data_IF_042467363403
#
_entry.id   IF_042467363403
#
_cell.length_a   1.000
_cell.length_b   1.000
_cell.length_c   1.000
_cell.angle_alpha   90.00
_cell.angle_beta   90.00
_cell.angle_gamma   90.00
#
_symmetry.space_group_name_H-M   'P 1'
#
loop_
_entity.id
_entity.type
_entity.pdbx_description
1 polymer ?
#
# COMPACT_ATOMS: atom_id res chain seq x y z
N UNK A 1 32.82 1.57 -7.36
CA UNK A 1 33.12 3.41 -8.61
C UNK A 1 32.45 2.58 -10.07
N UNK A 2 31.78 1.99 -10.76
CA UNK A 2 31.52 1.73 -12.23
C UNK A 2 30.20 1.60 -12.59
N UNK A 3 29.33 1.59 -11.60
CA UNK A 3 28.08 1.12 -12.25
C UNK A 3 26.87 2.25 -11.87
N UNK A 4 27.27 3.26 -11.48
CA UNK A 4 26.11 4.06 -11.07
C UNK A 4 26.24 5.49 -12.36
N UNK A 5 27.17 5.61 -12.50
CA UNK A 5 27.43 6.25 -14.19
C UNK A 5 27.00 5.80 -15.43
N UNK A 6 26.26 4.30 -15.25
CA UNK A 6 25.91 3.54 -16.95
C UNK A 6 24.07 3.75 -17.14
N UNK A 7 24.01 3.92 -15.56
CA UNK A 7 22.15 4.62 -15.18
C UNK A 7 21.86 5.51 -16.11
N UNK A 8 22.70 6.74 -15.49
CA UNK A 8 22.38 8.21 -15.73
C UNK A 8 22.44 8.45 -17.66
N UNK A 9 23.60 7.64 -18.17
CA UNK A 9 23.76 8.02 -19.27
C UNK A 9 22.85 7.12 -20.23
N UNK A 10 22.18 6.23 -19.87
CA UNK A 10 21.28 5.80 -20.91
C UNK A 10 19.72 6.17 -20.64
N UNK A 11 19.47 6.27 -19.43
CA UNK A 11 18.13 7.62 -19.51
C UNK A 11 18.16 8.89 -19.63
N UNK A 12 19.22 9.88 -19.88
CA UNK A 12 19.17 11.15 -20.55
C UNK A 12 19.09 10.95 -22.24
N UNK A 13 19.24 9.62 -22.70
CA UNK A 13 19.20 9.81 -23.82
C UNK A 13 17.27 9.41 -24.48
N UNK A 14 17.27 8.71 -23.77
CA UNK A 14 15.83 8.15 -24.25
C UNK A 14 14.57 9.14 -23.13
N UNK A 15 15.18 9.64 -22.50
CA UNK A 15 13.76 10.60 -21.83
C UNK A 15 13.93 12.05 -22.32
N UNK A 16 14.56 12.37 -23.38
CA UNK A 16 14.33 13.18 -24.28
C UNK A 16 13.43 13.12 -25.65
N UNK A 17 12.96 11.89 -25.88
CA UNK A 17 12.50 11.48 -27.19
C UNK A 17 10.85 10.81 -27.03
N UNK A 18 10.51 10.41 -25.69
CA UNK A 18 9.25 10.01 -25.59
C UNK A 18 9.20 10.19 -23.90
N UNK A 19 8.25 11.02 -23.33
CA UNK A 19 8.29 11.38 -21.60
C UNK A 19 7.86 9.93 -21.53
N UNK A 20 9.07 9.00 -20.49
CA UNK A 20 8.60 8.67 -19.69
C UNK A 20 8.00 8.89 -18.11
N UNK A 21 6.99 8.60 -17.98
CA UNK A 21 5.74 8.52 -17.11
C UNK A 21 6.92 7.83 -16.18
N UNK A 22 7.48 7.71 -14.83
CA UNK A 22 8.22 6.91 -14.00
C UNK A 22 7.16 6.44 -12.67
N UNK A 23 6.07 5.66 -12.54
CA UNK A 23 5.34 5.55 -11.29
C UNK A 23 6.06 4.69 -10.50
N UNK A 24 6.18 4.72 -9.15
CA UNK A 24 6.94 3.90 -8.25
C UNK A 24 5.66 2.69 -7.38
N UNK A 25 5.42 1.32 -8.24
CA UNK A 25 4.67 0.67 -7.87
C UNK A 25 4.50 -0.23 -6.22
N UNK A 26 6.41 -0.28 -5.88
CA UNK A 26 6.10 -0.50 -4.66
C UNK A 26 7.52 0.47 -4.30
N UNK A 27 7.50 0.29 -2.92
CA UNK A 27 8.34 0.67 -1.90
C UNK A 27 9.95 -0.57 -1.83
N UNK A 28 9.51 -1.97 -2.40
CA UNK A 28 10.17 -2.70 -2.28
C UNK A 28 11.00 -3.59 -3.30
N UNK A 29 12.38 -3.95 -3.77
CA UNK A 29 12.62 -4.29 -4.79
C UNK A 29 11.99 -5.28 -5.37
N UNK A 30 11.84 -5.53 -7.21
CA UNK A 30 11.09 -6.51 -7.46
C UNK A 30 11.90 -7.92 -7.57
N UNK A 31 12.37 -8.26 -7.02
CA UNK A 31 13.02 -9.60 -6.67
C UNK A 31 12.68 -10.11 -5.30
N UNK A 32 11.81 -8.97 -3.87
CA UNK A 32 11.58 -9.74 -3.02
C UNK A 32 10.05 -9.61 -2.72
N UNK A 33 9.53 -9.20 -4.24
CA UNK A 33 7.73 -9.32 -3.90
C UNK A 33 6.99 -10.52 -4.55
N UNK A 34 8.00 -11.77 -5.28
CA UNK A 34 7.24 -13.10 -5.81
C UNK A 34 7.20 -14.01 -4.95
N UNK A 35 8.08 -13.73 -3.60
CA UNK A 35 7.76 -14.32 -2.01
C UNK A 35 7.27 -14.08 -1.23
N UNK A 36 6.66 -12.52 -1.31
CA UNK A 36 6.25 -11.54 -0.42
C UNK A 36 5.31 -11.83 0.77
N UNK A 37 4.91 -12.77 1.70
CA UNK A 37 4.20 -13.11 2.65
C UNK A 37 2.84 -11.59 3.28
N UNK A 38 2.83 -11.05 1.94
CA UNK A 38 1.72 -9.47 1.52
C UNK A 38 1.71 -9.46 -0.01
N UNK A 39 0.40 -8.68 0.54
CA UNK A 39 -0.09 -7.99 -1.08
C UNK A 39 0.74 -7.33 -1.85
N UNK A 40 0.68 -7.32 -3.20
CA UNK A 40 1.78 -6.34 -3.86
C UNK A 40 1.24 -6.08 -5.69
N UNK A 41 1.67 -5.14 -6.11
CA UNK A 41 1.28 -4.93 -7.35
C UNK A 41 1.39 -5.85 -8.21
N UNK A 42 2.11 -7.06 -7.95
CA UNK A 42 1.68 -7.99 -9.42
C UNK A 42 0.74 -8.62 -9.12
N UNK A 43 -0.28 -8.79 -8.18
CA UNK A 43 -1.58 -9.39 -7.73
C UNK A 43 -2.31 -8.79 -8.57
N UNK A 44 -2.89 -7.36 -8.91
CA UNK A 44 -2.93 -6.05 -9.69
C UNK A 44 -3.19 -6.89 -11.05
N UNK A 45 -1.71 -7.01 -11.42
CA UNK A 45 -1.02 -7.19 -12.40
C UNK A 45 -1.75 -8.82 -13.18
N UNK A 46 -1.48 -9.87 -12.05
CA UNK A 46 -2.10 -11.19 -12.47
C UNK A 46 -3.60 -11.23 -12.56
N UNK A 47 -4.48 -10.15 -11.64
CA UNK A 47 -6.00 -9.94 -12.11
C UNK A 47 -6.28 -9.42 -12.90
N UNK A 48 -5.42 -8.77 -13.62
CA UNK A 48 -5.39 -8.25 -15.01
C UNK A 48 -6.28 -6.40 -14.98
N UNK A 49 -6.22 -6.29 -13.42
CA UNK A 49 -6.73 -4.88 -12.84
C UNK A 49 -5.92 -3.70 -13.44
N UNK A 50 -4.88 -4.12 -13.77
CA UNK A 50 -3.67 -3.31 -14.12
C UNK A 50 -2.87 -3.61 -14.86
N UNK A 51 -3.17 -3.92 -16.51
CA UNK A 51 -2.49 -4.53 -17.46
C UNK A 51 -0.82 -3.80 -17.36
N UNK A 52 0.19 -4.74 -17.46
CA UNK A 52 1.64 -4.25 -17.02
C UNK A 52 2.12 -4.66 -18.84
N UNK A 53 2.58 -3.95 -19.77
CA UNK A 53 2.92 -4.03 -20.57
C UNK A 53 4.20 -4.07 -20.67
N UNK A 54 5.21 -5.07 -20.16
CA UNK A 54 6.38 -5.42 -20.09
C UNK A 54 7.09 -6.22 -21.55
N UNK A 55 8.57 -5.53 -21.90
CA UNK A 55 8.98 -6.23 -23.52
C UNK A 55 9.88 -7.08 -22.50
N UNK A 56 9.87 -7.79 -23.51
CA UNK A 56 11.17 -9.23 -23.34
C UNK A 56 12.39 -9.27 -23.80
N UNK A 57 12.95 -7.79 -23.16
CA UNK A 57 14.12 -7.08 -23.23
C UNK A 57 14.41 -6.45 -21.72
N UNK A 58 15.52 -6.18 -21.51
CA UNK A 58 15.82 -5.44 -20.00
C UNK A 58 14.87 -5.64 -18.92
N UNK A 59 14.63 -4.84 -18.39
CA UNK A 59 13.73 -4.54 -16.71
C UNK A 59 12.25 -5.42 -16.95
N UNK A 60 12.00 -5.60 -18.04
CA UNK A 60 10.38 -6.07 -18.75
C UNK A 60 11.13 -7.68 -18.81
N UNK A 61 11.63 -8.20 -19.21
CA UNK A 61 12.13 -9.74 -18.93
C UNK A 61 12.22 -9.84 -17.08
N UNK A 62 12.75 -9.01 -16.23
CA UNK A 62 12.51 -9.38 -14.88
C UNK A 62 11.51 -9.30 -14.68
N UNK A 63 10.29 -8.74 -14.80
CA UNK A 63 8.93 -8.06 -14.30
C UNK A 63 8.15 -8.98 -14.82
N UNK A 64 8.47 -10.15 -16.07
CA UNK A 64 8.03 -11.22 -16.65
C UNK A 64 8.22 -12.62 -15.33
N UNK A 65 9.49 -12.37 -14.70
CA UNK A 65 10.13 -13.77 -13.97
C UNK A 65 9.19 -13.33 -12.62
N UNK A 66 9.19 -12.42 -12.43
CA UNK A 66 8.44 -11.63 -10.97
C UNK A 66 7.33 -12.23 -11.28
N UNK A 67 6.36 -11.65 -12.13
CA UNK A 67 4.75 -11.74 -12.20
C UNK A 67 4.55 -13.81 -12.43
N UNK A 68 5.56 -14.51 -12.71
CA UNK A 68 5.74 -15.95 -13.43
C UNK A 68 5.85 -16.38 -11.31
N UNK A 69 7.11 -16.17 -11.27
CA UNK A 69 7.55 -16.79 -9.82
C UNK A 69 6.43 -16.51 -8.94
N UNK A 70 5.83 -15.10 -8.95
CA UNK A 70 4.89 -14.74 -8.04
C UNK A 70 3.59 -15.44 -8.36
N UNK A 71 2.96 -16.24 -9.31
CA UNK A 71 1.56 -16.99 -9.75
C UNK A 71 2.37 -18.17 -9.24
N UNK A 72 3.26 -18.79 -9.41
CA UNK A 72 3.61 -19.71 -8.99
C UNK A 72 3.68 -20.09 -7.24
N UNK A 73 3.75 -18.80 -6.56
CA UNK A 73 4.34 -19.01 -5.68
C UNK A 73 2.73 -19.26 -4.27
N UNK A 74 1.69 -17.97 -5.49
CA UNK A 74 0.21 -17.75 -4.85
C UNK A 74 -0.29 -19.27 -5.22
N UNK A 75 -0.32 -20.30 -6.48
CA UNK A 75 -0.72 -21.50 -6.42
C UNK A 75 -0.24 -22.29 -5.06
N UNK A 76 0.92 -22.08 -4.83
CA UNK A 76 1.86 -23.38 -3.88
C UNK A 76 1.32 -23.09 -2.43
N UNK A 77 1.02 -21.69 -2.23
CA UNK A 77 0.45 -21.00 -1.22
C UNK A 77 -1.08 -21.64 -0.73
N UNK A 78 -2.00 -21.95 -1.86
CA UNK A 78 -3.41 -22.26 -2.15
C UNK A 78 -4.19 -20.89 -2.20
N UNK A 79 -3.69 -19.99 -2.27
CA UNK A 79 -4.04 -18.29 -2.56
C UNK A 79 -5.13 -18.21 -4.00
N UNK A 80 -4.26 -19.33 -5.31
CA UNK A 80 -4.68 -19.35 -6.17
C UNK A 80 -4.95 -20.49 -7.00
N UNK A 81 -5.82 -20.62 -8.05
CA UNK A 81 -5.62 -21.82 -8.84
C UNK A 81 -5.44 -21.66 -10.62
N UNK A 82 -4.94 -22.39 -11.01
CA UNK A 82 -4.10 -22.20 -12.30
C UNK A 82 -6.07 -22.37 -13.56
N UNK A 83 -5.96 -21.36 -14.44
CA UNK A 83 -7.04 -21.62 -15.60
C UNK A 83 -6.35 -21.50 -16.74
N UNK A 84 -7.44 -21.48 -17.63
CA UNK A 84 -6.73 -21.20 -19.09
C UNK A 84 -6.51 -19.53 -19.03
N UNK A 85 -5.03 -19.74 -19.65
CA UNK A 85 -4.55 -18.09 -19.69
C UNK A 85 -3.91 -17.41 -18.49
N UNK A 86 -4.17 -18.28 -17.54
CA UNK A 86 -3.59 -17.19 -16.22
C UNK A 86 -4.14 -18.18 -15.05
N UNK A 87 -4.01 -17.56 -14.15
CA UNK A 87 -4.39 -18.00 -12.71
C UNK A 87 -6.47 -17.17 -11.99
N UNK A 88 -6.84 -17.73 -11.31
CA UNK A 88 -8.02 -17.74 -11.04
C UNK A 88 -7.66 -17.46 -9.36
N UNK A 89 -8.05 -16.27 -8.66
CA UNK A 89 -7.79 -15.82 -7.39
C UNK A 89 -8.63 -16.80 -6.13
N UNK A 90 -7.89 -17.67 -5.25
CA UNK A 90 -9.34 -17.65 -4.04
C UNK A 90 -9.90 -16.97 -3.72
N UNK A 91 -11.13 -16.97 -3.03
CA UNK A 91 -12.04 -15.68 -2.23
C UNK A 91 -11.39 -15.21 -1.23
N UNK A 92 -10.80 -13.92 -1.01
CA UNK A 92 -10.41 -13.67 -0.05
C UNK A 92 -8.95 -13.49 -0.01
N UNK A 93 -8.14 -13.94 -0.95
CA UNK A 93 -6.85 -14.33 -1.09
C UNK A 93 -5.97 -12.86 -0.89
N UNK A 94 -6.29 -12.05 -0.97
CA UNK A 94 -5.80 -10.89 -1.33
C UNK A 94 -5.92 -9.97 -0.17
N UNK A 95 -7.12 -10.26 0.15
CA UNK A 95 -7.66 -9.67 1.86
C UNK A 95 -7.36 -10.53 2.85
N UNK A 96 -6.36 -11.63 2.59
CA UNK A 96 -5.75 -12.82 3.69
C UNK A 96 -4.30 -12.13 3.52
N UNK A 97 -3.52 -11.90 2.28
CA UNK A 97 -2.22 -11.53 2.49
C UNK A 97 -1.82 -9.76 2.84
N UNK A 98 -2.88 -8.86 2.50
CA UNK A 98 -3.11 -7.66 3.18
C UNK A 98 -3.05 -7.67 4.98
N UNK A 99 -3.46 -8.31 5.17
CA UNK A 99 -3.98 -9.02 6.52
C UNK A 99 -3.12 -9.68 7.66
N UNK A 100 -2.13 -10.45 6.50
CA UNK A 100 -0.38 -10.94 7.21
C UNK A 100 0.38 -10.19 6.98
N UNK A 101 0.71 -9.00 6.14
CA UNK A 101 1.25 -8.00 6.27
C UNK A 101 1.32 -7.10 7.05
N UNK A 102 0.05 -6.81 7.48
CA UNK A 102 -0.77 -5.54 8.38
C UNK A 102 -0.76 -6.21 9.87
N UNK A 103 -0.23 -7.42 10.63
CA UNK A 103 -0.30 -7.99 11.40
C UNK A 103 1.72 -8.04 11.76
N UNK A 104 2.09 -8.48 10.73
CA UNK A 104 3.84 -8.58 10.91
C UNK A 104 4.17 -7.18 11.14
N UNK A 105 3.82 -5.84 10.32
CA UNK A 105 4.56 -4.50 10.39
C UNK A 105 4.24 -4.35 11.92
N UNK A 106 2.52 -4.70 12.12
CA UNK A 106 2.08 -3.96 13.43
C UNK A 106 3.11 -4.34 14.52
N UNK A 107 3.40 -5.93 14.75
CA UNK A 107 4.15 -6.55 15.80
C UNK A 107 5.44 -5.55 15.59
N UNK A 108 6.41 -5.42 14.53
CA UNK A 108 7.42 -4.50 14.62
C UNK A 108 6.97 -2.84 15.15
N UNK A 109 5.95 -2.26 14.75
CA UNK A 109 5.72 -1.25 15.89
C UNK A 109 5.14 -1.28 16.81
N UNK A 110 4.82 -2.54 17.50
CA UNK A 110 4.25 -2.06 18.71
C UNK A 110 5.31 -2.56 19.71
N UNK A 111 6.43 -2.83 19.80
CA UNK A 111 7.80 -3.11 20.21
C UNK A 111 8.90 -1.44 19.85
N UNK A 112 8.42 -0.58 18.81
CA UNK A 112 8.73 0.33 18.84
C UNK A 112 8.04 1.86 19.46
N UNK A 113 6.77 1.72 19.57
CA UNK A 113 5.72 2.51 20.24
C UNK A 113 5.48 2.59 21.41
N UNK A 114 5.82 1.19 21.68
CA UNK A 114 5.51 0.88 23.30
C UNK A 114 3.52 1.04 23.10
N UNK A 115 3.08 0.50 22.33
CA UNK A 115 1.36 0.54 22.54
C UNK A 115 1.41 -0.37 21.40
N UNK A 116 0.13 -1.40 21.96
CA UNK A 116 -0.78 -2.34 21.29
C UNK A 116 -1.26 -1.92 19.69
N UNK A 117 -1.25 -2.97 18.80
CA UNK A 117 -1.99 -3.24 17.39
C UNK A 117 -3.03 -3.37 17.86
N UNK A 118 -4.52 -2.69 17.15
CA UNK A 118 -5.64 -3.21 17.49
C UNK A 118 -5.76 -2.60 15.58
N UNK A 119 -6.58 -4.10 15.11
CA UNK A 119 -6.83 -4.42 13.86
C UNK A 119 -8.46 -3.39 13.60
N UNK A 120 -8.86 -2.31 12.79
CA UNK A 120 -9.76 -1.98 12.94
C UNK A 120 -10.99 -2.93 11.97
N UNK A 121 -12.22 -2.74 12.56
CA UNK A 121 -13.48 -3.29 11.89
C UNK A 121 -13.98 -2.52 10.91
N UNK A 122 -14.96 -3.33 10.25
CA UNK A 122 -16.23 -2.41 9.55
C UNK A 122 -17.00 -1.86 10.52
N UNK A 123 -17.63 -0.44 10.39
CA UNK A 123 -18.28 -0.28 11.40
C UNK A 123 -17.94 0.50 12.67
N UNK A 124 -16.45 -0.12 12.91
CA UNK A 124 -15.98 1.03 14.25
C UNK A 124 -15.75 2.11 13.89
N UNK A 125 -15.70 3.01 14.91
CA UNK A 125 -14.27 4.52 14.82
C UNK A 125 -13.74 4.43 15.11
N UNK A 126 -13.13 5.32 14.64
CA UNK A 126 -10.98 5.15 14.96
C UNK A 126 -11.05 7.00 15.02
N UNK A 127 -11.11 6.71 16.62
CA UNK A 127 -10.69 8.45 16.62
C UNK A 127 -8.51 8.72 17.29
N UNK A 128 -8.07 9.39 16.76
CA UNK A 128 -6.68 9.57 17.63
C UNK A 128 -5.49 10.45 17.05
N UNK A 129 -4.63 10.27 17.17
CA UNK A 129 -3.43 11.59 16.56
C UNK A 129 -2.79 10.69 15.07
N UNK A 130 -3.41 11.22 13.74
CA UNK A 130 -2.64 10.68 12.85
C UNK A 130 -0.94 11.52 12.92
N UNK A 131 0.14 10.36 13.25
CA UNK A 131 1.18 10.77 13.15
C UNK A 131 2.46 10.38 12.18
N UNK A 132 2.25 9.49 11.72
CA UNK A 132 2.80 8.87 10.27
C UNK A 132 2.16 8.52 8.79
N UNK A 133 2.64 8.56 7.39
CA UNK A 133 2.33 7.80 6.48
C UNK A 133 3.09 6.21 6.46
N UNK A 134 2.94 5.05 6.40
CA UNK A 134 3.81 4.01 6.26
C UNK A 134 3.53 3.35 5.07
N UNK A 135 5.01 2.95 4.14
CA UNK A 135 4.42 2.19 2.91
C UNK A 135 4.24 0.79 2.97
N UNK A 136 3.51 -0.06 2.85
CA UNK A 136 3.52 -1.17 2.48
C UNK A 136 3.65 -2.03 1.23
N UNK A 137 3.85 -3.35 1.36
CA UNK A 137 3.58 -3.36 -0.38
C UNK A 137 2.58 -3.68 -0.48
N UNK A 138 1.66 -3.95 0.37
CA UNK A 138 0.01 -3.91 -0.05
C UNK A 138 -0.55 -2.57 -0.58
N UNK A 139 0.27 -1.08 -0.01
CA UNK A 139 -0.04 0.15 -0.33
C UNK A 139 0.28 0.94 0.96
N UNK A 140 -0.32 2.22 0.81
CA UNK A 140 -0.03 2.89 2.09
C UNK A 140 -1.00 2.97 2.94
N UNK A 141 -0.28 3.49 4.19
CA UNK A 141 -1.09 3.03 5.70
C UNK A 141 -1.14 4.35 6.26
N UNK A 142 -2.34 4.69 6.95
CA UNK A 142 -1.70 6.19 8.15
C UNK A 142 -1.71 5.45 9.69
N UNK A 143 -1.07 5.61 10.15
CA UNK A 143 -1.05 5.11 11.66
C UNK A 143 -1.50 6.47 12.24
N UNK A 144 -2.72 6.04 13.28
CA UNK A 144 -3.44 6.48 14.19
C UNK A 144 -2.94 6.13 15.79
N UNK A 145 -2.70 7.07 15.90
CA UNK A 145 -2.10 6.49 17.87
C UNK A 145 -2.89 7.37 18.49
N UNK A 146 -3.30 6.17 19.66
CA UNK A 146 -4.46 6.71 21.03
C UNK A 146 -2.90 6.32 22.06
N UNK A 147 -3.49 6.72 23.12
CA UNK A 147 -2.61 6.77 24.93
C UNK A 147 -2.19 5.12 24.59
N UNK A 148 -2.89 3.65 24.44
CA UNK A 148 -1.97 3.03 24.91
C UNK A 148 -2.04 1.69 23.72
N UNK A 149 -2.39 2.01 22.34
CA UNK A 149 -2.79 1.19 21.44
C UNK A 149 -2.59 2.43 19.88
N UNK A 150 -2.36 1.66 18.84
CA UNK A 150 -2.41 1.97 17.85
C UNK A 150 -3.38 1.46 16.77
N UNK A 151 -3.67 2.15 15.73
CA UNK A 151 -4.56 1.52 14.50
C UNK A 151 -3.69 1.74 13.39
N UNK A 152 -3.42 0.48 12.14
CA UNK A 152 -3.17 0.81 11.03
C UNK A 152 -4.35 0.98 10.20
N UNK A 153 -4.64 2.14 8.94
CA UNK A 153 -5.68 2.18 8.03
C UNK A 153 -5.08 2.63 6.91
N UNK A 154 -6.00 2.54 5.63
CA UNK A 154 -5.78 2.63 4.26
C UNK A 154 -5.46 4.10 4.13
N UNK A 155 -4.34 4.66 3.67
CA UNK A 155 -3.99 5.95 3.40
C UNK A 155 -5.27 6.75 2.71
N UNK A 156 -5.58 8.27 2.91
CA UNK A 156 -6.53 8.59 1.79
C UNK A 156 -5.61 10.14 1.63
N UNK A 157 -5.26 10.50 0.67
CA UNK A 157 -4.87 11.89 0.30
C UNK A 157 -5.68 12.97 1.38
N UNK A 158 -7.02 13.11 2.01
CA UNK A 158 -7.40 14.02 2.53
C UNK A 158 -6.87 14.16 3.68
N UNK A 159 -5.80 12.93 4.57
CA UNK A 159 -5.01 12.83 5.90
C UNK A 159 -3.97 13.83 5.61
N UNK A 160 -3.46 13.66 4.67
CA UNK A 160 -1.96 14.65 3.83
C UNK A 160 -1.52 15.90 4.88
N UNK A 161 -2.84 16.73 5.02
CA UNK A 161 -2.73 17.98 5.95
C UNK A 161 -2.87 17.52 7.55
N UNK A 162 -3.59 16.74 7.54
CA UNK A 162 -3.54 16.44 9.30
C UNK A 162 -2.58 15.64 10.01
N UNK A 163 -1.27 15.28 9.33
CA UNK A 163 -0.06 14.69 10.02
C UNK A 163 -0.01 15.65 11.83
N UNK A 164 0.12 15.14 12.94
CA UNK A 164 -0.03 15.85 14.09
C UNK A 164 -1.07 16.11 15.08
N UNK A 165 -2.53 16.56 13.88
CA UNK A 165 -3.83 16.53 13.86
C UNK A 165 -4.49 15.47 14.60
N UNK A 166 -5.07 15.47 15.63
CA UNK A 166 -6.58 14.31 16.11
C UNK A 166 -7.34 14.29 14.79
N UNK A 167 -7.47 12.70 14.38
CA UNK A 167 -8.56 12.56 13.45
C UNK A 167 -9.93 11.70 13.77
N UNK A 168 -10.52 11.88 13.20
CA UNK A 168 -11.98 10.78 13.38
C UNK A 168 -12.37 10.25 12.36
N UNK A 169 -12.70 8.80 12.27
CA UNK A 169 -13.79 8.45 11.06
C UNK A 169 -14.65 7.58 11.47
N UNK A 170 -14.87 6.92 10.85
CA UNK A 170 -15.81 5.26 10.61
C UNK A 170 -15.20 4.45 9.47
N UNK A 171 -15.07 3.05 9.89
CA UNK A 171 -14.57 2.40 9.06
C UNK A 171 -16.28 1.82 8.29
N UNK A 172 -15.95 1.76 6.74
CA UNK A 172 -17.35 1.64 5.84
C UNK A 172 -16.03 0.08 4.96
N UNK A 173 -17.63 -0.63 4.22
CA UNK A 173 -17.31 -1.14 3.12
C UNK A 173 -15.90 -0.52 2.39
N UNK A 174 -15.85 0.26 1.94
CA UNK A 174 -14.99 1.22 1.06
C UNK A 174 -14.19 2.16 1.35
N UNK A 175 -13.81 1.88 2.56
CA UNK A 175 -12.78 2.69 3.04
C UNK A 175 -12.98 3.34 4.45
N UNK A 176 -12.79 4.53 4.99
CA UNK A 176 -12.98 5.54 6.05
C UNK A 176 -13.25 6.68 5.60
N UNK A 177 -14.71 6.73 6.48
CA UNK A 177 -15.27 8.14 6.41
C UNK A 177 -14.90 9.51 7.40
N UNK A 178 -14.14 10.10 7.15
CA UNK A 178 -13.07 10.90 7.65
C UNK A 178 -13.92 12.38 7.97
N UNK A 179 -13.92 12.41 9.82
CA UNK A 179 -14.79 13.16 10.08
C UNK A 179 -13.52 14.46 10.84
N UNK A 180 -12.86 15.34 9.75
CA UNK A 180 -11.67 16.05 10.21
C UNK A 180 -12.33 17.35 10.80
N UNK A 181 -11.93 17.33 12.49
CA UNK A 181 -12.23 18.52 12.83
C UNK A 181 -12.39 20.03 12.28
N UNK A 182 -13.46 20.34 12.25
CA UNK A 182 -13.63 22.04 11.11
C UNK A 182 -12.78 22.94 11.71
N UNK A 183 -12.24 23.56 11.43
CA UNK A 183 -11.57 24.92 11.63
C UNK A 183 -12.67 25.78 12.34
N UNK A 184 -12.44 26.41 13.85
CA UNK A 184 -13.00 27.06 14.53
C UNK A 184 -13.49 28.09 13.75
N UNK A 185 -14.40 28.73 12.65
CA UNK A 185 -15.57 29.54 12.78
C UNK A 185 -15.74 29.98 14.17
N UNK A 186 -14.77 31.36 14.63
CA UNK A 186 -15.69 32.04 16.17
C UNK A 186 -16.88 32.22 16.13
N UNK A 187 -17.45 32.37 17.19
CA UNK A 187 -18.88 33.02 17.68
C UNK A 187 -19.25 34.22 16.25
N UNK A 188 -20.09 33.74 15.14
CA UNK A 188 -20.80 34.88 15.20
C UNK A 188 -21.83 35.56 16.43
N UNK A 189 -21.54 37.01 16.56
CA UNK A 189 -21.67 37.43 17.29
C UNK A 189 -22.91 38.20 16.67
N UNK A 190 -24.27 37.50 17.00
CA UNK A 190 -25.50 38.37 16.35
C UNK A 190 -25.63 39.93 17.34
N UNK A 191 -25.01 40.42 17.12
CA UNK A 191 -25.26 42.23 17.32
C UNK A 191 -26.42 42.48 17.28
N UNK A 192 -27.56 42.35 17.73
CA UNK A 192 -28.51 43.16 17.99
C UNK A 192 -29.67 43.59 16.61
#
# INVERSE_FOLDING_TARGET
DRHLDRVLAYEGRLAREQPVMIETLSSAALDQLPGANAATWLDRALAGEEPIVARDAGFGREVRAALAARRQWLIEQGLAQPVAGGIAFNRGALALLQRRELLRVAGELEGSLRKVFVESRQGEKIEGRLTRRIALMSGRYALVERSREFTLVPWRPVLERQFGNRVAGTVQSGGIDWQLGSRRRGPEISSI
#
